data_IF_138269347814
#
_entry.id   IF_138269347814
#
_cell.length_a   1.000
_cell.length_b   1.000
_cell.length_c   1.000
_cell.angle_alpha   90.00
_cell.angle_beta   90.00
_cell.angle_gamma   90.00
#
_symmetry.space_group_name_H-M   'P 1'
#
loop_
_entity.id
_entity.type
_entity.pdbx_description
1 polymer ?
#
# COMPACT_ATOMS: atom_id res chain seq x y z
N UNK A 1 25.45 0.80 -32.83
CA UNK A 1 24.81 0.42 -31.68
C UNK A 1 24.03 2.20 -31.39
N UNK A 2 22.62 2.07 -31.93
CA UNK A 2 21.92 2.53 -31.31
C UNK A 2 21.45 3.13 -29.63
N UNK A 3 22.31 3.68 -29.20
CA UNK A 3 22.32 4.28 -27.63
C UNK A 3 20.73 4.84 -27.00
N UNK A 4 19.53 3.47 -26.46
CA UNK A 4 18.42 3.90 -26.74
C UNK A 4 18.90 4.69 -25.30
N UNK A 5 18.59 6.01 -25.29
CA UNK A 5 18.42 7.16 -24.73
C UNK A 5 17.08 6.72 -23.92
N UNK A 6 16.94 5.68 -22.42
CA UNK A 6 15.83 5.71 -21.73
C UNK A 6 14.86 6.85 -21.70
N UNK A 7 13.33 6.39 -22.69
CA UNK A 7 12.38 7.58 -22.36
C UNK A 7 11.97 8.07 -20.54
N UNK A 8 11.22 9.10 -21.18
CA UNK A 8 11.31 10.07 -19.46
C UNK A 8 10.04 9.29 -18.75
N UNK A 9 10.35 9.82 -17.34
CA UNK A 9 9.36 8.60 -16.51
C UNK A 9 8.39 8.37 -16.83
N UNK A 10 8.38 7.01 -16.77
CA UNK A 10 7.66 5.72 -17.43
C UNK A 10 6.23 4.93 -15.92
N UNK A 11 5.50 5.34 -16.07
CA UNK A 11 3.99 5.35 -14.96
C UNK A 11 3.38 3.99 -16.07
N UNK A 12 3.20 3.18 -14.75
CA UNK A 12 2.43 2.04 -15.38
C UNK A 12 1.05 2.27 -15.90
N UNK A 13 0.47 1.17 -16.63
CA UNK A 13 -0.94 1.85 -17.15
C UNK A 13 -1.93 1.46 -16.22
N UNK A 14 -2.24 2.15 -15.11
CA UNK A 14 -2.96 2.07 -14.03
C UNK A 14 -4.25 2.98 -14.43
N UNK A 15 -5.90 1.45 -14.30
CA UNK A 15 -6.73 2.72 -14.20
C UNK A 15 -7.08 3.87 -13.00
N UNK A 16 -7.13 5.13 -13.15
CA UNK A 16 -6.99 5.67 -12.26
C UNK A 16 -8.78 5.81 -11.20
N UNK A 17 -9.61 5.74 -11.69
CA UNK A 17 -10.93 5.36 -11.55
C UNK A 17 -10.71 3.93 -10.29
N UNK A 18 -10.04 2.76 -10.31
CA UNK A 18 -9.62 2.06 -9.52
C UNK A 18 -8.50 2.07 -8.60
N UNK A 19 -7.35 2.44 -8.84
CA UNK A 19 -6.33 3.12 -8.29
C UNK A 19 -7.07 4.16 -7.06
N UNK A 20 -7.60 4.71 -7.39
CA UNK A 20 -7.78 6.12 -6.44
C UNK A 20 -8.36 5.40 -5.09
N UNK A 21 -9.58 5.43 -5.07
CA UNK A 21 -10.44 4.43 -4.24
C UNK A 21 -9.51 3.57 -3.55
N UNK A 22 -8.76 2.16 -3.89
CA UNK A 22 -8.19 1.48 -3.44
C UNK A 22 -6.83 2.41 -2.55
N UNK A 23 -6.48 2.97 -2.90
CA UNK A 23 -5.09 4.19 -1.97
C UNK A 23 -5.83 4.21 -1.09
N UNK A 24 -6.83 5.31 -1.04
CA UNK A 24 -7.62 5.27 -0.10
C UNK A 24 -7.93 4.83 1.09
N UNK A 25 -8.75 3.34 0.63
CA UNK A 25 -9.06 2.43 1.63
C UNK A 25 -7.82 1.98 2.28
N UNK A 26 -6.99 1.58 1.31
CA UNK A 26 -5.41 1.07 1.78
C UNK A 26 -5.41 2.37 2.89
N UNK A 27 -4.63 3.25 2.62
CA UNK A 27 -4.47 4.47 3.53
C UNK A 27 -5.00 4.35 4.96
N UNK A 28 -6.32 4.41 4.75
CA UNK A 28 -7.39 4.46 6.10
C UNK A 28 -7.08 3.59 7.01
N UNK A 29 -7.20 2.28 6.48
CA UNK A 29 -6.87 0.79 7.12
C UNK A 29 -5.38 1.06 7.62
N UNK A 30 -4.14 1.32 7.08
CA UNK A 30 -3.14 1.68 7.48
C UNK A 30 -2.84 2.13 8.70
N UNK A 31 -3.14 3.61 8.33
CA UNK A 31 -3.70 4.30 9.50
C UNK A 31 -4.28 4.12 10.84
N UNK A 32 -5.44 3.50 10.56
CA UNK A 32 -6.51 3.24 11.64
C UNK A 32 -5.44 2.02 12.71
N UNK A 33 -4.80 1.36 12.06
CA UNK A 33 -3.76 0.33 12.82
C UNK A 33 -2.81 1.30 13.52
N UNK A 34 -2.20 2.34 12.82
CA UNK A 34 -0.92 2.42 12.91
C UNK A 34 -1.37 3.39 14.16
N UNK A 35 -2.33 4.44 14.23
CA UNK A 35 -2.98 5.33 15.24
C UNK A 35 -3.38 4.23 16.33
N UNK A 36 -4.34 3.80 16.23
CA UNK A 36 -4.70 1.95 17.33
C UNK A 36 -3.62 2.12 17.89
N UNK A 37 -3.00 1.45 17.14
CA UNK A 37 -1.68 1.04 18.51
C UNK A 37 -0.67 1.62 19.13
N UNK A 38 -0.38 2.91 18.69
CA UNK A 38 0.23 3.98 19.34
C UNK A 38 -0.52 4.68 20.17
N UNK A 39 -1.63 5.10 20.26
CA UNK A 39 -2.94 5.73 21.00
C UNK A 39 -2.80 4.56 22.13
N UNK A 40 -3.05 3.63 22.01
CA UNK A 40 -3.14 2.65 23.10
C UNK A 40 -2.32 2.53 23.96
N UNK A 41 -1.18 2.31 23.64
CA UNK A 41 0.71 2.31 23.66
C UNK A 41 0.49 2.87 24.79
N UNK A 42 0.22 4.72 24.23
CA UNK A 42 0.35 6.03 24.48
C UNK A 42 -0.68 6.18 26.13
N UNK A 43 -1.84 5.49 25.78
CA UNK A 43 -2.95 4.92 27.43
C UNK A 43 -2.04 4.69 28.14
N UNK A 44 -1.81 3.44 27.55
CA UNK A 44 -1.02 2.38 29.03
C UNK A 44 -0.01 3.00 29.41
N UNK A 45 1.16 3.76 29.03
CA UNK A 45 2.27 4.59 29.78
C UNK A 45 1.67 5.76 30.87
N UNK A 46 0.52 6.58 30.20
CA UNK A 46 -0.37 7.71 30.83
C UNK A 46 -1.02 7.14 32.42
N UNK A 47 -1.74 5.96 32.05
CA UNK A 47 -2.54 5.59 33.38
C UNK A 47 -1.40 4.28 34.13
N UNK A 48 -0.62 3.93 33.58
CA UNK A 48 0.57 3.42 34.09
C UNK A 48 -0.07 1.80 34.97
N UNK A 49 0.24 1.68 35.86
CA UNK A 49 -0.49 0.85 36.90
C UNK A 49 -1.90 0.74 37.03
N UNK A 50 -2.28 1.78 36.66
CA UNK A 50 -4.15 1.93 36.68
C UNK A 50 -4.96 1.45 35.59
N UNK A 51 -3.99 0.91 34.45
CA UNK A 51 -4.77 0.97 33.12
C UNK A 51 -5.27 -0.52 32.78
N UNK A 52 -4.79 -1.78 33.91
CA UNK A 52 -5.43 -2.97 33.51
C UNK A 52 -4.54 -3.66 32.23
N UNK A 53 -3.81 -2.94 31.66
CA UNK A 53 -3.31 -3.30 30.50
C UNK A 53 -1.99 -4.25 31.21
N UNK A 54 -1.92 -5.39 30.27
CA UNK A 54 -0.38 -6.55 30.96
C UNK A 54 0.53 -6.08 29.83
N UNK A 55 2.01 -6.13 30.57
CA UNK A 55 3.34 -5.85 29.55
C UNK A 55 3.15 -6.41 28.57
N UNK A 56 2.49 -7.40 28.38
CA UNK A 56 2.20 -8.10 27.02
C UNK A 56 1.47 -7.50 25.92
N UNK A 57 0.24 -7.09 26.63
CA UNK A 57 -0.66 -6.41 25.73
C UNK A 57 0.24 -4.68 25.22
N UNK A 58 0.69 -4.28 26.05
CA UNK A 58 1.63 -2.61 25.80
C UNK A 58 2.65 -3.25 24.79
N UNK A 59 3.87 -3.74 24.64
CA UNK A 59 4.46 -4.58 24.01
C UNK A 59 3.67 -4.69 22.11
N UNK A 60 2.77 -5.36 22.39
CA UNK A 60 2.00 -5.83 21.24
C UNK A 60 1.03 -4.69 20.27
N UNK A 61 0.85 -3.57 21.41
CA UNK A 61 0.19 -2.24 20.98
C UNK A 61 1.21 -1.56 20.51
N UNK A 62 2.58 -1.42 20.79
CA UNK A 62 3.60 -0.80 20.07
C UNK A 62 3.83 -1.08 19.29
N UNK A 63 4.35 -2.67 18.94
CA UNK A 63 4.85 -3.50 17.79
C UNK A 63 4.05 -3.27 16.55
N UNK A 64 2.26 -3.77 16.68
CA UNK A 64 1.86 -3.32 16.13
C UNK A 64 1.41 -1.58 15.80
N UNK A 65 1.96 -0.98 15.94
CA UNK A 65 1.74 0.71 16.03
C UNK A 65 2.57 0.87 14.78
N UNK A 66 4.29 0.20 15.14
CA UNK A 66 5.17 0.63 14.62
C UNK A 66 5.21 -0.18 13.03
N UNK A 67 4.71 -1.49 12.92
CA UNK A 67 4.22 -1.86 11.52
C UNK A 67 3.37 -0.88 11.04
N UNK A 68 2.53 -0.64 11.60
CA UNK A 68 1.19 0.13 11.14
C UNK A 68 2.00 1.30 10.41
N UNK A 69 2.65 1.92 10.87
CA UNK A 69 3.71 3.45 10.68
C UNK A 69 4.41 2.69 9.40
N UNK A 70 4.98 1.91 9.43
CA UNK A 70 5.80 1.38 7.87
C UNK A 70 4.74 1.34 6.85
N UNK A 71 4.00 0.28 6.76
CA UNK A 71 2.48 0.23 5.98
C UNK A 71 2.85 2.12 5.31
N UNK A 72 1.75 2.60 6.38
CA UNK A 72 1.53 4.10 5.97
C UNK A 72 2.66 4.29 5.20
N UNK A 73 3.45 4.51 5.47
CA UNK A 73 4.88 5.24 4.69
C UNK A 73 4.89 4.82 3.43
N UNK A 74 4.85 2.98 2.96
CA UNK A 74 5.04 3.07 1.76
C UNK A 74 3.62 3.05 0.91
N UNK A 75 2.97 3.19 1.49
CA UNK A 75 0.99 3.05 1.24
C UNK A 75 1.19 4.75 0.49
N UNK A 76 1.67 5.96 1.29
CA UNK A 76 1.98 7.36 0.97
C UNK A 76 3.20 7.25 -0.59
N UNK A 77 4.20 6.70 0.07
CA UNK A 77 4.96 6.81 -1.42
C UNK A 77 4.78 6.46 -2.32
N UNK A 78 3.79 4.99 -2.53
CA UNK A 78 2.80 4.71 -3.70
C UNK A 78 1.91 6.00 -4.26
N UNK A 79 1.01 6.75 -3.62
CA UNK A 79 0.16 7.53 -3.90
C UNK A 79 1.19 9.20 -4.05
N UNK A 80 2.01 8.92 -3.84
CA UNK A 80 3.29 10.16 -4.53
C UNK A 80 3.65 9.61 -5.51
N UNK A 81 4.58 8.68 -5.41
CA UNK A 81 4.70 8.33 -7.16
C UNK A 81 3.83 8.12 -8.40
N UNK A 82 2.48 8.08 -7.56
CA UNK A 82 1.24 7.89 -8.48
C UNK A 82 1.08 9.06 -9.06
N UNK A 83 1.26 10.19 -7.95
CA UNK A 83 0.97 11.34 -8.49
C UNK A 83 1.84 12.15 -9.09
N UNK A 84 2.89 11.82 -9.48
CA UNK A 84 4.10 12.68 -10.24
C UNK A 84 4.05 11.32 -11.44
N UNK A 85 3.86 10.52 -11.77
CA UNK A 85 3.41 9.24 -12.93
C UNK A 85 5.02 8.85 -12.98
N UNK A 86 5.93 8.27 -12.05
CA UNK A 86 6.72 7.81 -11.43
C UNK A 86 6.87 6.51 -10.92
N UNK A 87 5.27 5.82 -10.65
CA UNK A 87 4.66 4.93 -9.97
C UNK A 87 5.55 3.34 -11.52
N UNK A 88 6.55 2.75 -11.19
CA UNK A 88 6.21 2.23 -12.44
C UNK A 88 5.98 0.61 -11.92
N UNK A 89 5.40 -0.45 -12.48
CA UNK A 89 4.57 -1.65 -11.93
C UNK A 89 5.86 -2.53 -11.14
N UNK A 90 7.10 -2.45 -11.28
CA UNK A 90 7.78 -3.23 -10.36
C UNK A 90 8.45 -2.58 -8.98
N UNK A 91 8.17 -1.30 -8.78
CA UNK A 91 8.51 -0.67 -7.38
C UNK A 91 6.83 -0.74 -6.79
N UNK A 92 5.80 -0.59 -7.66
CA UNK A 92 4.30 -1.20 -7.11
C UNK A 92 4.23 -2.30 -6.54
N UNK A 93 5.09 -3.29 -7.23
CA UNK A 93 4.64 -4.37 -6.97
C UNK A 93 5.52 -4.64 -5.65
N UNK A 94 6.99 -4.69 -5.79
CA UNK A 94 7.68 -4.56 -4.20
C UNK A 94 7.43 -4.05 -2.95
N UNK A 95 6.78 -2.70 -3.38
CA UNK A 95 6.02 -1.89 -2.11
C UNK A 95 5.11 -3.16 -1.47
N UNK A 96 4.21 -3.27 -2.29
CA UNK A 96 2.91 -4.32 -2.01
C UNK A 96 3.21 -5.26 -1.72
N UNK A 97 4.27 -5.92 -1.89
CA UNK A 97 5.03 -7.22 -1.50
C UNK A 97 5.28 -7.33 0.18
N UNK A 98 6.23 -6.21 0.49
CA UNK A 98 6.70 -5.78 1.75
C UNK A 98 5.63 -5.50 2.71
N UNK A 99 3.99 -4.48 2.25
CA UNK A 99 2.62 -4.33 3.01
C UNK A 99 2.07 -6.15 3.49
N UNK A 100 2.02 -6.83 1.96
CA UNK A 100 1.76 -8.42 2.53
C UNK A 100 2.00 -8.84 3.80
N UNK A 101 3.58 -8.47 3.62
CA UNK A 101 4.52 -9.44 5.02
C UNK A 101 4.22 -8.94 6.32
N UNK A 102 3.90 -7.15 5.89
CA UNK A 102 4.24 -6.72 7.57
C UNK A 102 2.67 -6.91 7.85
N UNK A 103 1.36 -7.12 7.16
CA UNK A 103 0.31 -6.87 7.19
C UNK A 103 -0.19 -8.71 7.80
N UNK A 104 0.75 -9.31 7.33
CA UNK A 104 0.47 -10.93 7.87
C UNK A 104 1.06 -10.81 9.01
N UNK A 105 2.33 -10.68 9.69
CA UNK A 105 2.73 -10.50 10.71
C UNK A 105 1.90 -9.65 11.98
N UNK A 106 1.26 -8.56 11.17
CA UNK A 106 0.49 -7.57 12.33
C UNK A 106 -1.15 -8.76 12.46
N UNK A 107 -1.41 -9.47 11.74
CA UNK A 107 -2.69 -10.24 11.71
C UNK A 107 -2.05 -11.83 12.72
N UNK A 108 -1.03 -11.63 12.82
CA UNK A 108 -0.83 -12.91 13.36
C UNK A 108 -0.29 -12.63 14.98
N UNK A 109 0.36 -11.30 15.22
CA UNK A 109 -0.03 -10.50 16.81
C UNK A 109 -1.43 -10.26 16.69
N UNK A 110 -2.00 -9.79 16.39
CA UNK A 110 -3.47 -9.65 16.82
C UNK A 110 -4.59 -10.79 16.98
N UNK A 111 -4.22 -12.01 16.24
CA UNK A 111 -4.64 -13.21 16.77
C UNK A 111 -3.91 -13.87 18.35
N UNK A 112 -2.66 -14.18 17.95
CA UNK A 112 -1.98 -14.10 19.38
C UNK A 112 -2.28 -12.95 20.76
N UNK A 113 -2.80 -11.89 20.58
CA UNK A 113 -2.92 -10.90 21.36
C UNK A 113 -4.58 -11.56 22.02
N UNK A 114 -5.19 -12.03 20.96
CA UNK A 114 -6.97 -12.56 21.45
C UNK A 114 -6.52 -14.25 21.87
N UNK A 115 -6.12 -14.57 21.63
CA UNK A 115 -5.69 -15.91 22.42
C UNK A 115 -5.42 -16.23 23.57
N UNK A 116 -4.48 -15.16 24.03
CA UNK A 116 -3.39 -14.93 25.62
C UNK A 116 -4.51 -13.88 26.13
N UNK A 117 -5.19 -13.07 25.75
CA UNK A 117 -6.33 -12.08 26.75
C UNK A 117 -7.39 -12.60 26.75
N UNK A 118 -7.27 -13.33 28.17
CA UNK A 118 -8.32 -13.43 29.03
C UNK A 118 -9.62 -12.74 28.91
N UNK A 119 -10.55 -12.60 27.53
CA UNK A 119 -11.68 -12.63 28.06
C UNK A 119 -12.40 -11.46 28.74
N UNK A 120 -11.49 -10.20 28.74
CA UNK A 120 -11.86 -9.20 29.30
C UNK A 120 -12.07 -7.71 28.41
N UNK A 121 -11.83 -7.67 27.16
CA UNK A 121 -11.97 -6.32 26.21
C UNK A 121 -12.06 -6.67 25.04
N UNK A 122 -13.53 -6.69 24.61
CA UNK A 122 -13.78 -6.47 22.97
C UNK A 122 -13.19 -5.80 22.38
N UNK A 123 -12.05 -4.98 22.64
CA UNK A 123 -11.13 -4.36 21.80
C UNK A 123 -9.99 -4.83 21.21
N UNK A 124 -9.66 -6.20 21.12
CA UNK A 124 -8.88 -6.63 20.87
C UNK A 124 -9.76 -7.66 19.33
N UNK A 125 -10.60 -7.81 19.24
CA UNK A 125 -11.83 -8.16 18.08
C UNK A 125 -11.73 -7.49 17.04
N UNK A 126 -11.96 -6.00 17.35
CA UNK A 126 -11.65 -5.05 16.03
C UNK A 126 -10.62 -5.17 15.66
N UNK A 127 -9.19 -5.12 16.44
CA UNK A 127 -7.98 -4.81 15.84
C UNK A 127 -7.36 -6.34 15.24
N UNK A 128 -7.83 -7.66 15.06
CA UNK A 128 -7.82 -8.46 14.21
C UNK A 128 -8.87 -8.08 12.68
N UNK A 129 -9.74 -8.04 12.82
CA UNK A 129 -10.72 -7.36 12.17
C UNK A 129 -9.99 -6.46 10.85
N UNK A 130 -9.49 -5.32 11.41
CA UNK A 130 -8.90 -4.27 10.27
C UNK A 130 -7.53 -4.95 10.53
N UNK A 131 -6.76 -5.97 10.82
CA UNK A 131 -5.66 -6.41 10.42
C UNK A 131 -5.97 -7.48 9.39
N UNK A 132 -7.14 -8.08 9.10
CA UNK A 132 -7.50 -8.91 8.52
C UNK A 132 -8.19 -8.24 6.83
N UNK A 133 -9.03 -7.44 7.23
CA UNK A 133 -9.22 -6.38 5.75
C UNK A 133 -8.00 -5.99 5.40
N UNK A 134 -7.16 -5.17 6.12
CA UNK A 134 -5.23 -4.63 5.80
C UNK A 134 -4.97 -5.74 5.02
N UNK A 135 -4.66 -6.78 5.19
CA UNK A 135 -3.91 -8.06 4.36
C UNK A 135 -4.71 -8.37 3.24
N UNK A 136 -5.98 -8.45 3.23
CA UNK A 136 -6.98 -9.01 2.35
C UNK A 136 -6.97 -7.50 0.60
N UNK A 137 -7.37 -6.33 1.58
CA UNK A 137 -6.53 -5.24 0.34
C UNK A 137 -5.07 -4.81 0.18
N UNK A 138 -4.52 -5.71 1.09
CA UNK A 138 -2.92 -5.94 0.49
C UNK A 138 -2.85 -6.83 -0.68
N UNK A 139 -2.73 -7.72 -0.30
CA UNK A 139 -3.03 -9.10 -1.49
C UNK A 139 -3.96 -8.85 -2.51
N UNK A 140 -4.77 -8.08 -2.30
CA UNK A 140 -5.57 -7.73 -3.77
C UNK A 140 -4.71 -6.79 -4.62
N UNK A 141 -4.20 -5.85 -4.09
CA UNK A 141 -3.16 -5.04 -4.76
C UNK A 141 -2.12 -5.49 -5.12
N UNK A 142 -1.43 -6.51 -4.73
CA UNK A 142 -0.13 -7.10 -4.72
C UNK A 142 -0.79 -8.04 -6.21
N UNK A 143 -1.87 -8.81 -6.43
CA UNK A 143 -2.32 -9.92 -7.32
C UNK A 143 -2.58 -8.65 -8.94
N UNK A 144 -3.79 -7.52 -8.20
CA UNK A 144 -3.49 -6.50 -9.29
C UNK A 144 -1.94 -6.04 -9.84
N UNK A 145 -0.93 -5.67 -9.04
CA UNK A 145 0.49 -5.12 -9.58
C UNK A 145 1.01 -6.56 -10.47
N UNK A 146 0.96 -7.38 -9.87
CA UNK A 146 1.39 -9.06 -10.71
C UNK A 146 0.90 -9.15 -12.09
N UNK A 147 -0.48 -8.91 -12.00
CA UNK A 147 -1.65 -8.62 -13.62
C UNK A 147 -0.61 -7.90 -14.29
N UNK A 148 -0.45 -6.55 -14.22
CA UNK A 148 -0.31 -5.37 -14.69
C UNK A 148 1.23 -5.26 -15.09
N UNK A 149 1.97 -6.14 -14.15
CA UNK A 149 3.62 -6.35 -14.37
C UNK A 149 3.75 -7.50 -15.16
N UNK A 150 2.87 -8.32 -15.18
CA UNK A 150 3.28 -9.47 -16.52
C UNK A 150 2.49 -9.14 -17.94
N UNK A 151 1.70 -8.09 -17.62
CA UNK A 151 1.02 -7.66 -19.04
C UNK A 151 2.44 -6.11 -19.95
N UNK A 152 3.28 -5.94 -18.96
CA UNK A 152 4.06 -4.89 -19.30
C UNK A 152 5.29 -5.57 -19.63
N UNK A 153 5.56 -6.64 -19.21
CA UNK A 153 6.87 -7.66 -19.54
C UNK A 153 6.01 -7.87 -20.56
N UNK A 154 5.15 -8.79 -21.13
CA UNK A 154 4.81 -9.19 -22.37
C UNK A 154 4.78 -8.72 -23.31
N UNK A 155 4.85 -7.09 -22.98
CA UNK A 155 4.98 -6.06 -24.12
C UNK A 155 3.25 -5.70 -25.02
N UNK A 156 2.61 -6.51 -23.82
CA UNK A 156 0.75 -6.31 -24.19
C UNK A 156 1.15 -5.29 -24.18
N UNK A 157 1.28 -4.19 -22.74
CA UNK A 157 0.81 -2.81 -22.52
C UNK A 157 1.96 -2.18 -22.46
N UNK A 158 2.37 -0.73 -22.78
CA UNK A 158 3.50 -0.75 -22.48
C UNK A 158 3.39 0.29 -21.17
N UNK A 159 4.35 0.88 -20.50
CA UNK A 159 3.96 1.71 -19.04
C UNK A 159 4.01 2.95 -20.12
N UNK A 160 2.81 3.67 -19.68
CA UNK A 160 2.12 5.14 -20.24
C UNK A 160 3.64 5.86 -19.51
N UNK A 161 3.95 7.21 -20.43
CA UNK A 161 4.35 8.32 -20.38
C UNK A 161 3.48 9.74 -19.79
N UNK A 162 3.88 10.30 -19.20
CA UNK A 162 3.20 11.85 -18.80
C UNK A 162 2.88 12.28 -20.09
N UNK A 163 1.24 12.27 -20.51
CA UNK A 163 1.10 13.27 -22.00
C UNK A 163 1.17 14.69 -21.93
N UNK A 164 2.37 14.77 -22.93
CA UNK A 164 3.14 16.63 -23.18
C UNK A 164 2.09 17.26 -23.36
N UNK A 165 2.21 18.56 -22.82
CA UNK A 165 0.80 19.48 -22.81
C UNK A 165 0.61 19.70 -23.83
N UNK A 166 -0.72 19.58 -24.79
CA UNK A 166 -1.19 19.84 -25.62
C UNK A 166 -0.76 20.74 -26.83
N UNK A 167 0.15 20.75 -27.84
CA UNK A 167 0.02 21.48 -29.00
C UNK A 167 -0.69 20.12 -29.67
N UNK A 168 -2.09 19.82 -30.57
CA UNK A 168 -2.09 20.72 -31.44
C UNK A 168 -2.64 20.01 -32.27
N UNK A 169 -3.18 19.23 -32.97
CA UNK A 169 -4.20 19.44 -33.93
C UNK A 169 -3.04 18.91 -35.32
N UNK A 170 -1.94 18.43 -35.26
CA UNK A 170 -0.78 18.30 -36.20
C UNK A 170 -0.34 16.96 -36.14
N UNK A 171 -1.28 15.45 -35.76
CA UNK A 171 -1.07 14.37 -36.55
C UNK A 171 -1.68 13.99 -38.07
N UNK A 172 -2.27 14.93 -38.69
CA UNK A 172 -2.51 14.87 -40.20
C UNK A 172 -1.78 15.59 -41.25
N UNK A 173 -0.31 15.42 -40.98
CA UNK A 173 0.42 15.56 -42.24
C UNK A 173 1.85 14.24 -42.67
N UNK A 174 1.48 13.72 -43.45
CA UNK A 174 2.41 13.25 -44.08
C UNK A 174 3.73 12.18 -43.19
N UNK A 175 3.01 10.65 -44.29
CA UNK A 175 4.45 9.85 -43.93
C UNK A 175 3.31 8.45 -44.93
N UNK A 176 2.37 8.36 -45.65
CA UNK A 176 2.08 7.31 -46.71
C UNK A 176 3.14 7.63 -47.83
N UNK A 177 3.99 7.10 -47.83
CA UNK A 177 4.84 7.00 -49.55
C UNK A 177 4.07 6.21 -50.57
N UNK A 178 3.63 6.32 -51.86
CA UNK A 178 2.96 5.77 -52.44
C UNK A 178 3.81 3.90 -52.79
N UNK A 179 3.10 2.84 -53.30
CA UNK A 179 3.66 1.85 -54.22
C UNK A 179 2.19 1.36 -54.71
#
# INVERSE_FOLDING_TARGET
MATVSRPPSVHAPWRKSFMIPLFFFHLAFALLICVWGIMFYGISLYLGTDSGISGYSEKLYIASGIFGLVSVGIVIAHIVLFSIFKLTSQIFLYGNLVVVVVSFIQLALAIAGQVRADTTYSIDFFSAIFTGAMCFLSLWMTVYAVLVWRRVNSGRTGEMSRPRGGKGFDAQENGIPLA
#
